data_IF_966183749272
#
_entry.id   IF_966183749272
#
_cell.length_a   1.000
_cell.length_b   1.000
_cell.length_c   1.000
_cell.angle_alpha   90.00
_cell.angle_beta   90.00
_cell.angle_gamma   90.00
#
_symmetry.space_group_name_H-M   'P 1'
#
loop_
_entity.id
_entity.type
_entity.pdbx_description
1 polymer ?
#
# COMPACT_ATOMS: atom_id res chain seq x y z
N UNK A 1 -23.64 -4.58 2.64
CA UNK A 1 -23.31 -3.55 1.97
C UNK A 1 -21.70 -3.65 2.36
N UNK A 2 -20.42 -4.19 1.71
CA UNK A 2 -18.90 -4.31 1.51
C UNK A 2 -18.92 -2.37 2.20
N UNK A 3 -18.76 -2.27 3.50
CA UNK A 3 -18.26 -0.60 3.51
C UNK A 3 -16.57 -0.83 3.16
N UNK A 4 -16.33 -0.35 2.18
CA UNK A 4 -15.17 -0.19 1.54
C UNK A 4 -14.19 0.80 2.41
N UNK A 5 -13.37 0.51 3.47
CA UNK A 5 -12.54 0.98 4.78
C UNK A 5 -11.51 2.00 3.13
N UNK A 6 -11.50 3.29 3.69
CA UNK A 6 -10.18 3.91 3.61
C UNK A 6 -9.01 3.65 3.56
N UNK A 7 -8.15 3.24 2.96
CA UNK A 7 -6.81 2.45 2.40
C UNK A 7 -6.01 3.29 1.77
N UNK A 8 -4.49 3.10 2.83
CA UNK A 8 -3.65 3.35 2.20
C UNK A 8 -2.77 2.33 1.18
N UNK A 9 -2.56 2.63 -0.14
CA UNK A 9 -1.38 1.57 -1.15
C UNK A 9 0.02 1.79 -0.51
N UNK A 10 0.43 0.40 0.12
CA UNK A 10 2.05 0.32 -0.07
C UNK A 10 2.47 -0.28 -1.41
N UNK A 11 3.24 0.11 -2.39
CA UNK A 11 3.88 -0.61 -3.59
C UNK A 11 5.12 -0.65 -3.47
N UNK A 12 5.88 -1.58 -2.77
CA UNK A 12 7.01 -2.53 -2.80
C UNK A 12 7.96 -2.92 -4.05
N UNK A 13 8.72 -1.99 -4.55
CA UNK A 13 9.62 -2.03 -5.19
C UNK A 13 11.09 -3.50 -4.67
N UNK A 14 10.96 -3.67 -3.64
CA UNK A 14 12.02 -4.06 -2.78
C UNK A 14 12.37 -3.64 -1.67
N UNK A 15 13.34 -4.81 -0.93
CA UNK A 15 13.96 -4.20 0.44
C UNK A 15 13.36 -4.29 1.73
N UNK A 16 13.88 -3.40 2.64
CA UNK A 16 13.66 -4.01 4.39
C UNK A 16 12.85 -2.76 4.90
N UNK A 17 12.35 -2.14 4.24
CA UNK A 17 11.47 -1.05 4.30
C UNK A 17 10.43 -1.15 4.70
N UNK A 18 9.56 -1.77 3.81
CA UNK A 18 8.33 -2.44 3.33
C UNK A 18 7.28 -2.67 4.73
N UNK A 19 8.36 -3.43 5.40
CA UNK A 19 7.73 -3.87 6.79
C UNK A 19 7.49 -3.11 7.51
N UNK A 20 8.71 -2.18 7.81
CA UNK A 20 8.26 -0.98 9.08
C UNK A 20 7.41 0.06 8.74
N UNK A 21 7.20 0.52 7.40
CA UNK A 21 6.19 0.97 6.92
C UNK A 21 4.63 0.78 6.98
N UNK A 22 4.38 -0.99 6.72
CA UNK A 22 3.37 -1.57 7.17
C UNK A 22 2.92 -1.14 8.92
N UNK A 23 3.56 -1.13 9.55
CA UNK A 23 3.82 -1.19 10.95
C UNK A 23 3.34 -0.16 11.26
N UNK A 24 4.60 0.83 10.82
CA UNK A 24 4.04 2.31 11.16
C UNK A 24 2.81 2.61 10.98
N UNK A 25 2.03 2.48 9.37
CA UNK A 25 0.87 2.70 9.33
C UNK A 25 -0.66 1.83 10.33
N UNK A 26 -0.64 1.34 10.59
CA UNK A 26 -0.64 0.47 11.44
C UNK A 26 -1.14 0.49 13.21
N UNK A 27 -0.06 1.10 13.42
CA UNK A 27 0.18 1.71 14.63
C UNK A 27 -0.69 3.35 14.94
N UNK A 28 -0.92 3.64 13.74
CA UNK A 28 -2.00 4.62 13.34
C UNK A 28 -3.05 4.26 12.85
N UNK A 29 -3.72 3.01 13.33
CA UNK A 29 -5.30 2.29 13.05
C UNK A 29 -5.83 2.85 11.86
N UNK A 30 -4.37 2.93 10.93
CA UNK A 30 -5.37 2.93 9.03
C UNK A 30 -4.63 1.81 9.08
N UNK A 31 -6.21 1.22 7.88
CA UNK A 31 -5.50 0.60 6.91
C UNK A 31 -4.81 0.53 5.82
N UNK A 32 -4.29 -0.86 5.72
CA UNK A 32 -3.42 -0.42 4.55
C UNK A 32 -2.82 -1.71 3.99
N UNK A 33 -2.62 -1.63 2.56
CA UNK A 33 -2.61 -2.79 1.43
C UNK A 33 -1.04 -2.77 1.18
N UNK A 34 -0.03 -3.72 1.32
CA UNK A 34 1.38 -4.14 0.72
C UNK A 34 0.95 -5.20 -0.40
N UNK A 35 1.24 -3.89 -1.58
CA UNK A 35 1.74 -4.81 -3.32
C UNK A 35 2.92 -5.02 -3.49
N UNK A 36 3.41 -5.95 -4.34
CA UNK A 36 4.50 -5.64 -4.99
C UNK A 36 3.99 -5.19 -6.74
N UNK A 37 5.06 -4.32 -6.93
CA UNK A 37 4.84 -3.95 -8.73
C UNK A 37 3.90 -4.55 -9.49
N UNK A 38 4.09 -5.80 -10.09
CA UNK A 38 3.71 -6.40 -10.97
C UNK A 38 1.66 -6.81 -10.69
N UNK A 39 1.64 -6.64 -9.21
CA UNK A 39 0.15 -6.70 -8.59
C UNK A 39 -0.72 -5.56 -9.01
N UNK A 40 0.17 -4.45 -8.93
CA UNK A 40 -0.42 -2.91 -8.90
C UNK A 40 -0.96 -2.56 -10.50
N UNK A 41 -0.63 -3.34 -11.47
CA UNK A 41 -1.01 -3.48 -12.90
C UNK A 41 -2.71 -4.17 -12.97
N UNK A 42 -2.68 -4.96 -12.24
CA UNK A 42 -3.70 -5.39 -12.00
C UNK A 42 -4.90 -5.10 -11.51
N UNK A 43 -4.88 -4.33 -10.31
CA UNK A 43 -5.55 -3.67 -9.20
C UNK A 43 -7.13 -3.07 -10.13
N UNK A 44 -7.81 -3.42 -10.69
CA UNK A 44 -9.63 -3.25 -10.86
C UNK A 44 -10.40 -2.85 -9.24
N UNK A 45 -9.62 -3.02 -8.59
CA UNK A 45 -10.43 -3.12 -6.99
C UNK A 45 -10.47 -1.63 -6.13
N UNK A 46 -9.18 -0.57 -6.08
CA UNK A 46 -9.48 0.59 -6.20
C UNK A 46 -10.34 1.46 -6.98
N UNK A 47 -11.67 2.05 -6.08
CA UNK A 47 -12.19 3.12 -6.79
C UNK A 47 -11.22 4.28 -6.13
N UNK A 48 -11.56 5.71 -6.90
CA UNK A 48 -10.81 6.45 -6.32
C UNK A 48 -11.35 6.91 -5.25
N UNK A 49 -12.52 6.77 -4.36
CA UNK A 49 -13.24 7.01 -3.49
C UNK A 49 -12.69 6.36 -2.31
N UNK A 50 -11.72 5.53 -2.12
CA UNK A 50 -11.55 4.35 -0.96
C UNK A 50 -9.68 4.30 -0.63
N UNK A 51 -9.05 5.09 -1.92
CA UNK A 51 -7.60 4.56 -1.81
C UNK A 51 -7.74 6.58 -1.40
N UNK A 52 -6.93 6.09 -0.12
CA UNK A 52 -6.59 7.82 0.42
C UNK A 52 -5.01 8.13 0.39
N UNK A 53 -4.43 7.55 -0.24
CA UNK A 53 -2.89 7.78 -0.23
C UNK A 53 -1.96 6.44 -0.83
N UNK A 54 -0.94 6.54 -1.73
CA UNK A 54 -0.13 5.55 -2.20
C UNK A 54 1.50 6.00 -1.40
N UNK A 55 1.87 4.97 -0.76
CA UNK A 55 3.17 5.14 -0.53
C UNK A 55 4.27 3.92 -1.27
N UNK A 56 5.36 4.62 -2.01
CA UNK A 56 5.98 3.53 -2.95
C UNK A 56 7.40 3.50 -2.17
N UNK A 57 7.87 2.33 -1.69
CA UNK A 57 8.97 2.29 -1.44
C UNK A 57 9.83 0.97 -1.76
N UNK A 58 11.37 1.04 -1.77
CA UNK A 58 12.62 0.14 -2.31
C UNK A 58 13.67 0.62 -2.12
N UNK A 59 14.61 -0.28 -2.26
CA UNK A 59 15.92 0.02 -2.19
C UNK A 59 16.51 0.44 -3.71
N UNK A 60 17.23 1.49 -3.43
CA UNK A 60 18.18 2.00 -4.83
C UNK A 60 18.97 1.13 -4.95
N UNK A 61 19.02 0.04 -5.79
CA UNK A 61 20.23 -0.36 -6.50
C UNK A 61 20.44 0.52 -7.66
N UNK A 62 21.70 0.58 -7.77
CA UNK A 62 22.10 1.71 -8.90
C UNK A 62 22.84 0.86 -9.76
#
# INVERSE_FOLDING_TARGET
MRAHHDTILIIDLGGELARVIVHKIRDLNVYCELITPHRAIYRETLTDETLKGIVVTGRIDS
#
